data_IF_455220905936
#
_entry.id   IF_455220905936
#
_cell.length_a   1.000
_cell.length_b   1.000
_cell.length_c   1.000
_cell.angle_alpha   90.00
_cell.angle_beta   90.00
_cell.angle_gamma   90.00
#
_symmetry.space_group_name_H-M   'P 1'
#
loop_
_entity.id
_entity.type
_entity.pdbx_description
1 polymer ?
#
# COMPACT_ATOMS: atom_id res chain seq x y z
N UNK A 1 24.47 -8.41 15.59
CA UNK A 1 23.91 -7.49 16.13
C UNK A 1 24.41 -6.02 15.98
N UNK A 2 24.14 -5.41 14.86
CA UNK A 2 25.02 -4.14 14.10
C UNK A 2 24.06 -3.12 14.91
N UNK A 3 24.51 -2.69 16.44
CA UNK A 3 24.19 -1.23 16.79
C UNK A 3 24.48 0.10 16.23
N UNK A 4 23.14 0.35 14.95
CA UNK A 4 23.13 1.76 14.44
C UNK A 4 23.56 2.82 15.90
N UNK A 5 24.87 3.31 15.52
CA UNK A 5 24.97 4.33 16.26
C UNK A 5 23.68 5.53 15.68
N UNK A 6 22.52 5.66 16.86
CA UNK A 6 21.88 6.39 15.94
C UNK A 6 21.98 7.70 16.40
N UNK A 7 22.05 8.56 15.20
CA UNK A 7 22.74 9.82 15.17
C UNK A 7 21.62 10.85 15.54
N UNK A 8 21.79 11.53 16.46
CA UNK A 8 21.12 12.15 17.16
C UNK A 8 20.17 13.12 16.36
N UNK A 9 20.66 13.84 15.11
CA UNK A 9 20.30 14.50 14.33
C UNK A 9 18.85 13.70 13.19
N UNK A 10 19.34 12.40 13.01
CA UNK A 10 18.18 11.75 12.69
C UNK A 10 17.28 11.04 13.50
N UNK A 11 17.38 10.90 14.32
CA UNK A 11 16.36 11.17 15.47
C UNK A 11 15.42 11.89 15.67
N UNK A 12 16.22 13.02 15.71
CA UNK A 12 15.24 14.45 15.92
C UNK A 12 14.84 14.66 14.78
N UNK A 13 15.37 14.47 13.64
CA UNK A 13 14.40 14.52 12.23
C UNK A 13 13.48 13.17 11.95
N UNK A 14 13.48 11.88 12.60
CA UNK A 14 12.09 11.55 12.86
C UNK A 14 10.79 11.79 13.59
N UNK A 15 11.59 12.22 14.82
CA UNK A 15 10.39 12.79 15.86
C UNK A 15 9.78 14.01 15.18
N UNK A 16 10.69 15.10 14.73
CA UNK A 16 9.81 16.16 13.56
C UNK A 16 9.03 15.72 12.52
N UNK A 17 8.95 14.49 11.97
CA UNK A 17 8.57 14.08 11.13
C UNK A 17 7.16 13.34 11.64
N UNK A 18 7.16 13.12 12.66
CA UNK A 18 6.26 12.11 13.57
C UNK A 18 5.00 13.28 13.72
N UNK A 19 6.11 14.28 14.48
CA UNK A 19 5.34 15.44 14.98
C UNK A 19 3.98 15.82 13.85
N UNK A 20 4.60 15.99 12.57
CA UNK A 20 4.08 16.28 11.54
C UNK A 20 3.31 16.07 10.90
N UNK A 21 3.22 14.91 10.84
CA UNK A 21 2.44 13.58 10.40
C UNK A 21 1.08 13.46 10.90
N UNK A 22 1.15 14.01 12.37
CA UNK A 22 -0.17 14.29 13.31
C UNK A 22 -0.01 12.93 14.29
N UNK A 23 -0.73 13.64 15.15
CA UNK A 23 -1.24 12.08 16.32
C UNK A 23 -2.13 11.45 16.31
N UNK A 24 -2.00 10.15 15.88
CA UNK A 24 -3.14 8.82 15.52
C UNK A 24 -2.14 7.87 16.12
N UNK A 25 -1.20 7.46 17.50
CA UNK A 25 -1.19 6.54 17.98
C UNK A 25 -2.53 5.69 18.47
N UNK A 26 -3.42 5.35 17.37
CA UNK A 26 -4.14 4.01 18.00
C UNK A 26 -2.96 3.20 17.08
N UNK A 27 -2.97 2.24 18.13
CA UNK A 27 -1.92 0.66 17.14
C UNK A 27 -3.73 1.01 15.81
N UNK A 28 -2.09 0.76 14.72
CA UNK A 28 -2.69 1.01 13.94
C UNK A 28 -2.67 -0.82 13.30
N UNK A 29 -4.05 -1.49 13.11
CA UNK A 29 -4.31 -3.16 12.48
C UNK A 29 -3.50 -3.10 11.53
N UNK A 30 -2.29 -3.70 11.33
CA UNK A 30 -1.31 -4.39 10.28
C UNK A 30 -2.07 -5.65 9.46
N UNK A 31 -1.95 -5.63 7.81
CA UNK A 31 -1.46 -6.52 7.40
C UNK A 31 -0.69 -6.99 7.53
N UNK A 32 0.30 -8.06 8.42
CA UNK A 32 1.41 -9.05 7.84
C UNK A 32 1.46 -9.68 6.03
N UNK A 33 2.40 -9.98 5.70
CA UNK A 33 2.84 -10.78 4.86
C UNK A 33 2.39 -11.81 4.64
N UNK A 34 2.47 -12.64 5.42
CA UNK A 34 2.57 -14.26 6.33
C UNK A 34 3.97 -14.35 5.15
N UNK A 35 5.03 -14.05 5.23
CA UNK A 35 6.36 -14.44 4.79
C UNK A 35 7.10 -14.10 6.16
N UNK A 36 7.79 -14.54 6.82
CA UNK A 36 8.75 -14.27 7.85
C UNK A 36 10.02 -13.33 7.94
N UNK A 37 10.61 -13.17 6.85
CA UNK A 37 11.70 -12.84 6.10
C UNK A 37 11.14 -11.51 5.70
N UNK A 38 9.89 -11.35 5.10
CA UNK A 38 9.39 -9.50 4.78
C UNK A 38 8.61 -8.91 6.03
N UNK A 39 7.79 -9.50 7.30
CA UNK A 39 7.24 -8.98 7.95
C UNK A 39 8.06 -8.70 9.25
N UNK A 40 9.53 -9.24 9.22
CA UNK A 40 10.55 -9.11 10.15
C UNK A 40 11.47 -7.72 9.62
N UNK A 41 11.09 -6.84 8.53
CA UNK A 41 11.99 -6.23 8.15
C UNK A 41 11.11 -4.95 7.94
N UNK A 42 9.78 -5.31 8.20
CA UNK A 42 8.92 -4.35 8.29
C UNK A 42 8.76 -3.48 9.63
N UNK A 43 8.47 -1.83 9.66
CA UNK A 43 9.17 -1.24 11.27
C UNK A 43 7.38 -1.99 12.22
N UNK A 44 6.43 -2.18 11.23
CA UNK A 44 4.86 -2.91 12.07
C UNK A 44 4.70 -4.53 11.98
N UNK A 45 5.43 -5.51 11.34
CA UNK A 45 5.37 -6.66 10.53
C UNK A 45 4.87 -7.06 9.49
N UNK A 46 3.98 -5.85 9.03
CA UNK A 46 3.48 -5.52 7.96
C UNK A 46 2.84 -4.49 7.06
N UNK A 47 1.62 -4.47 6.66
CA UNK A 47 1.11 -2.86 5.92
C UNK A 47 0.26 -2.56 6.55
N UNK A 48 0.47 -1.58 7.46
CA UNK A 48 -0.66 -0.93 7.97
C UNK A 48 -1.90 -0.48 7.85
N UNK A 49 -3.11 -0.48 7.93
CA UNK A 49 -4.22 -0.05 7.77
C UNK A 49 -4.20 1.29 8.30
N UNK A 50 -5.03 2.56 6.98
CA UNK A 50 -5.16 3.74 7.11
C UNK A 50 -3.80 4.18 7.02
N UNK A 51 -2.97 3.57 6.25
CA UNK A 51 -2.22 4.53 5.82
C UNK A 51 -1.68 4.08 4.34
N UNK A 52 -1.28 4.82 3.52
CA UNK A 52 -0.80 4.76 1.83
C UNK A 52 -0.15 3.86 1.40
N UNK A 53 0.31 2.75 1.05
CA UNK A 53 1.01 2.11 0.43
C UNK A 53 1.33 2.15 -1.18
N UNK A 54 2.98 2.45 -1.09
CA UNK A 54 3.52 2.55 -2.99
C UNK A 54 3.98 1.25 -3.22
N UNK A 55 3.54 0.62 -4.59
CA UNK A 55 3.90 -0.77 -5.02
C UNK A 55 4.23 -0.18 -6.23
N UNK A 56 5.69 -0.37 -6.87
CA UNK A 56 6.34 0.19 -8.24
C UNK A 56 7.07 -1.32 -8.24
N UNK A 57 6.87 -1.02 -9.75
CA UNK A 57 8.08 -2.53 -10.44
C UNK A 57 9.36 -1.34 -10.75
N UNK A 58 10.35 -2.03 -10.86
CA UNK A 58 11.96 -2.61 -11.21
C UNK A 58 12.19 -1.30 -12.73
N UNK A 59 11.19 -1.02 -12.93
CA UNK A 59 11.04 -0.07 -14.49
C UNK A 59 10.15 0.19 -14.88
N UNK A 60 9.96 1.30 -15.98
CA UNK A 60 8.66 1.64 -16.60
C UNK A 60 8.28 0.78 -17.55
N UNK A 61 8.37 -0.44 -17.83
CA UNK A 61 7.52 -1.03 -18.82
C UNK A 61 5.98 -1.37 -18.31
N UNK A 62 5.40 -1.92 -19.13
CA UNK A 62 4.06 -2.84 -18.84
C UNK A 62 4.03 -3.47 -17.98
N UNK A 63 4.95 -4.57 -18.21
CA UNK A 63 5.39 -5.56 -17.59
C UNK A 63 5.31 -5.32 -15.48
N UNK A 64 6.28 -3.80 -15.60
CA UNK A 64 6.82 -3.56 -14.06
C UNK A 64 5.42 -3.13 -13.66
N UNK A 65 4.37 -2.39 -14.32
CA UNK A 65 3.15 -1.83 -13.95
C UNK A 65 2.21 -2.60 -13.60
N UNK A 66 1.84 -3.73 -14.94
CA UNK A 66 1.09 -5.01 -14.44
C UNK A 66 1.50 -6.14 -12.97
N UNK A 67 2.74 -5.94 -13.05
CA UNK A 67 3.46 -6.75 -11.56
C UNK A 67 2.97 -6.08 -10.03
N UNK A 68 3.24 -4.61 -10.17
CA UNK A 68 2.80 -4.19 -9.34
C UNK A 68 1.29 -3.70 -8.88
N UNK A 69 0.47 -3.89 -9.68
CA UNK A 69 -1.19 -3.77 -10.01
C UNK A 69 -1.49 -6.10 -9.36
N UNK A 70 -0.67 -6.69 -9.53
CA UNK A 70 -1.30 -8.03 -9.15
C UNK A 70 -0.73 -8.10 -8.09
N UNK A 71 0.39 -7.43 -7.75
CA UNK A 71 0.91 -7.68 -6.38
C UNK A 71 -0.21 -6.90 -5.03
N UNK A 72 -0.23 -5.49 -5.38
CA UNK A 72 -1.52 -4.74 -4.90
C UNK A 72 -2.70 -5.22 -4.82
N UNK A 73 -3.21 -5.94 -6.14
CA UNK A 73 -4.56 -6.96 -6.15
C UNK A 73 -4.18 -7.71 -5.15
N UNK A 74 -2.96 -8.68 -5.11
CA UNK A 74 -3.34 -9.71 -3.97
C UNK A 74 -3.17 -9.30 -2.37
N UNK A 75 -2.54 -8.04 -2.50
CA UNK A 75 -2.63 -7.07 -1.31
C UNK A 75 -4.17 -6.97 -0.69
N UNK A 76 -4.62 -6.71 -1.48
CA UNK A 76 -6.71 -6.36 -1.35
C UNK A 76 -7.39 -7.56 -1.20
N UNK A 77 -7.27 -8.34 -1.41
CA UNK A 77 -7.37 -9.68 -1.63
C UNK A 77 -7.67 -10.43 -0.30
N UNK A 78 -6.62 -10.12 0.53
CA UNK A 78 -6.42 -10.71 1.87
C UNK A 78 -6.94 -10.14 2.74
N UNK A 79 -7.14 -8.41 2.22
CA UNK A 79 -8.64 -7.65 3.25
C UNK A 79 -9.94 -8.05 3.15
N UNK A 80 -11.09 -7.02 4.08
CA UNK A 80 -12.38 -7.54 3.89
C UNK A 80 -13.35 -6.07 3.44
N UNK A 81 -13.79 -6.60 2.84
CA UNK A 81 -15.30 -5.50 2.22
C UNK A 81 -14.65 -5.15 1.31
N UNK A 82 -15.64 -4.19 0.52
CA UNK A 82 -15.19 -3.67 -1.17
C UNK A 82 -14.16 -3.19 -1.38
N UNK A 83 -13.42 -3.47 -2.67
CA UNK A 83 -12.45 -2.47 -2.66
C UNK A 83 -12.56 -1.61 -3.85
N UNK A 84 -12.10 -0.35 -4.36
CA UNK A 84 -12.29 0.46 -5.32
C UNK A 84 -10.89 0.56 -5.96
N UNK A 85 -11.37 -0.16 -7.29
CA UNK A 85 -9.94 0.42 -8.08
C UNK A 85 -10.11 1.18 -9.06
N UNK A 86 -9.22 2.40 -9.35
CA UNK A 86 -9.36 3.70 -9.41
C UNK A 86 -8.06 3.14 -10.45
N UNK A 87 -8.72 4.05 -11.95
CA UNK A 87 -7.90 3.46 -13.51
C UNK A 87 -8.21 5.05 -14.42
N UNK A 88 -6.65 5.07 -14.81
CA UNK A 88 -6.00 6.22 -15.24
C UNK A 88 -7.07 6.09 -16.89
N UNK A 89 -6.93 5.07 -17.20
CA UNK A 89 -7.56 4.26 -18.81
C UNK A 89 -8.33 2.93 -18.37
N UNK A 90 -9.01 2.79 -19.54
CA UNK A 90 -9.47 0.91 -19.41
C UNK A 90 -8.87 -0.21 -19.74
N UNK A 91 -7.33 -0.10 -19.30
CA UNK A 91 -6.71 -1.09 -19.64
C UNK A 91 -6.16 -2.21 -18.57
N UNK A 92 -7.31 -2.71 -18.02
CA UNK A 92 -7.03 -3.70 -16.69
C UNK A 92 -7.74 -4.69 -17.31
N UNK A 93 -6.84 -5.70 -17.48
CA UNK A 93 -7.47 -7.20 -17.45
C UNK A 93 -8.18 -8.23 -16.32
N UNK A 94 -9.06 -7.41 -15.81
CA UNK A 94 -10.21 -7.49 -14.63
C UNK A 94 -9.93 -9.52 -13.96
N UNK A 95 -9.90 -10.40 -15.21
CA UNK A 95 -9.96 -11.76 -14.61
C UNK A 95 -8.73 -12.07 -14.12
N UNK A 96 -7.27 -11.39 -14.08
CA UNK A 96 -6.19 -11.28 -13.54
C UNK A 96 -6.49 -10.71 -12.13
N UNK A 97 -6.94 -10.17 -11.66
CA UNK A 97 -7.46 -9.56 -10.05
C UNK A 97 -7.88 -11.09 -9.45
N UNK A 98 -8.79 -11.52 -10.12
CA UNK A 98 -9.61 -12.94 -9.28
C UNK A 98 -8.55 -14.08 -9.41
N UNK A 99 -7.60 -14.09 -10.50
CA UNK A 99 -6.33 -15.08 -10.13
C UNK A 99 -5.76 -15.03 -8.80
N UNK A 100 -5.37 -13.57 -8.57
CA UNK A 100 -4.67 -13.78 -7.16
C UNK A 100 -5.77 -13.70 -5.93
N UNK A 101 -7.25 -13.78 -6.13
CA UNK A 101 -8.15 -13.84 -5.07
C UNK A 101 -8.74 -13.20 -4.74
N UNK A 102 -8.76 -11.59 -5.39
CA UNK A 102 -9.39 -10.68 -5.84
C UNK A 102 -10.73 -10.79 -6.06
N UNK A 103 -11.72 -11.41 -5.28
CA UNK A 103 -13.01 -12.11 -5.90
C UNK A 103 -14.06 -10.74 -6.89
N UNK A 104 -13.98 -10.96 -7.80
CA UNK A 104 -15.22 -10.02 -8.63
C UNK A 104 -16.10 -8.73 -8.13
N UNK A 105 -16.68 -9.62 -7.25
CA UNK A 105 -17.91 -8.73 -6.70
C UNK A 105 -17.31 -8.07 -5.27
N UNK A 106 -15.94 -7.96 -5.54
CA UNK A 106 -15.49 -6.90 -4.12
C UNK A 106 -14.63 -5.46 -4.39
N UNK A 107 -14.86 -5.97 -6.10
CA UNK A 107 -14.21 -5.00 -7.02
C UNK A 107 -15.17 -4.01 -7.24
N UNK A 108 -15.13 -2.49 -7.19
CA UNK A 108 -15.33 -1.36 -8.02
C UNK A 108 -14.71 -0.73 -8.88
N UNK A 109 -15.16 -1.14 -9.90
CA UNK A 109 -14.04 0.04 -11.20
C UNK A 109 -14.74 1.40 -11.21
N UNK A 110 -13.57 2.46 -11.19
CA UNK A 110 -13.81 3.68 -11.36
C UNK A 110 -12.93 4.26 -12.19
N UNK A 111 -12.96 4.79 -13.42
CA UNK A 111 -12.09 5.67 -13.98
C UNK A 111 -12.29 6.80 -13.76
N UNK A 112 -10.86 7.50 -13.35
CA UNK A 112 -10.83 8.80 -12.90
C UNK A 112 -10.09 9.19 -13.89
N UNK A 113 -10.42 10.26 -14.97
CA UNK A 113 -9.99 10.91 -16.45
C UNK A 113 -8.90 11.92 -15.64
N UNK A 114 -8.17 12.16 -14.62
CA UNK A 114 -6.95 12.41 -14.33
C UNK A 114 -6.26 11.98 -13.35
N UNK A 115 -5.13 12.35 -13.15
CA UNK A 115 -4.05 12.27 -11.99
C UNK A 115 -4.97 12.86 -11.03
N UNK A 116 -5.76 12.37 -10.50
CA UNK A 116 -6.67 13.36 -9.53
C UNK A 116 -5.89 11.97 -7.82
N UNK A 117 -4.72 12.58 -7.71
CA UNK A 117 -4.30 12.34 -6.20
C UNK A 117 -5.95 12.69 -5.59
N UNK A 118 -6.36 11.57 -4.96
CA UNK A 118 -7.56 11.07 -4.31
C UNK A 118 -7.70 11.90 -2.89
N UNK A 119 -7.42 13.27 -2.83
CA UNK A 119 -7.42 14.29 -1.58
C UNK A 119 -8.99 13.69 -1.33
N UNK A 120 -9.33 12.82 -1.04
CA UNK A 120 -10.71 12.45 -0.29
C UNK A 120 -10.24 12.12 1.54
N UNK A 121 -9.42 12.70 1.92
CA UNK A 121 -9.48 12.92 3.56
C UNK A 121 -9.85 14.57 3.90
N UNK A 122 -10.71 14.83 4.22
CA UNK A 122 -11.11 16.29 4.47
C UNK A 122 -12.97 16.55 4.13
N UNK A 123 -13.92 15.89 4.96
CA UNK A 123 -15.09 15.73 5.17
C UNK A 123 -14.98 15.00 6.67
#
# INVERSE_FOLDING_TARGET
MAQTNANPIISELRDRIQHLEGAVVRPKAVLPFGVQEIDERLPSGGLAYGAVHEFAGGGAGVVDGAAAALFAAGVAARTKGKVVWCLARPDLFAPALAQVGLHPDRVIYVEAIRECICRLAGL
#
